data_IF_058195319387
#
_entry.id   IF_058195319387
#
_cell.length_a   1.000
_cell.length_b   1.000
_cell.length_c   1.000
_cell.angle_alpha   90.00
_cell.angle_beta   90.00
_cell.angle_gamma   90.00
#
_symmetry.space_group_name_H-M   'P 1'
#
loop_
_entity.id
_entity.type
_entity.pdbx_description
1 polymer ?
#
# COMPACT_ATOMS: atom_id res chain seq x y z
N UNK A 1 -7.68 -13.16 -42.37
CA UNK A 1 -7.51 -13.25 -40.81
C UNK A 1 -7.39 -12.10 -40.38
N UNK A 2 -8.61 -11.21 -39.49
CA UNK A 2 -8.30 -9.82 -39.33
C UNK A 2 -8.07 -10.30 -37.48
N UNK A 3 -6.67 -9.74 -37.34
CA UNK A 3 -6.44 -9.49 -36.09
C UNK A 3 -6.74 -8.37 -35.21
N UNK A 4 -7.92 -8.81 -33.84
CA UNK A 4 -9.06 -7.50 -33.21
C UNK A 4 -7.71 -6.56 -33.07
N UNK A 5 -8.19 -5.51 -32.59
CA UNK A 5 -7.30 -3.99 -31.52
C UNK A 5 -7.12 -4.43 -30.24
N UNK A 6 -5.59 -4.94 -30.34
CA UNK A 6 -5.06 -5.34 -28.46
C UNK A 6 -4.69 -3.82 -28.06
N UNK A 7 -5.56 -3.12 -27.83
CA UNK A 7 -5.83 -2.23 -27.37
C UNK A 7 -6.29 -1.87 -25.47
N UNK A 8 -5.78 -2.81 -24.92
CA UNK A 8 -5.82 -3.16 -23.45
C UNK A 8 -4.37 -1.84 -22.93
N UNK A 9 -4.91 -0.74 -22.70
CA UNK A 9 -3.45 -0.19 -22.19
C UNK A 9 -3.41 -0.83 -20.92
N UNK A 10 -2.14 -1.16 -20.48
CA UNK A 10 -1.81 -1.72 -19.60
C UNK A 10 -1.71 -0.25 -18.52
N UNK A 11 -2.91 -0.91 -17.35
CA UNK A 11 -3.13 0.40 -16.25
C UNK A 11 -1.28 0.18 -15.87
N UNK A 12 -0.39 1.64 -16.12
CA UNK A 12 0.38 2.21 -15.26
C UNK A 12 0.80 2.10 -13.91
N UNK A 13 -0.26 1.42 -13.50
CA UNK A 13 -0.29 1.50 -12.25
C UNK A 13 1.00 1.71 -11.42
N UNK A 14 0.78 3.19 -10.73
CA UNK A 14 1.41 4.10 -10.14
C UNK A 14 3.16 3.56 -9.61
N UNK A 15 4.00 3.95 -10.59
CA UNK A 15 5.30 2.96 -10.88
C UNK A 15 5.60 2.54 -9.33
N UNK A 16 6.01 1.30 -9.47
CA UNK A 16 6.97 0.69 -7.79
C UNK A 16 6.06 -0.07 -6.66
N UNK A 17 4.68 0.22 -6.93
CA UNK A 17 3.66 -0.48 -5.59
C UNK A 17 3.30 -1.67 -6.67
N UNK A 18 3.90 -2.79 -5.12
CA UNK A 18 3.36 -4.63 -5.53
C UNK A 18 2.69 -5.14 -4.23
N UNK A 19 1.84 -6.10 -4.21
CA UNK A 19 1.81 -6.62 -3.47
C UNK A 19 2.21 -8.05 -3.23
N UNK A 20 2.46 -8.46 -2.35
CA UNK A 20 3.10 -10.28 -2.03
C UNK A 20 1.95 -10.97 -0.80
N UNK A 21 1.38 -11.87 -1.19
CA UNK A 21 0.36 -12.71 -0.45
C UNK A 21 1.50 -13.55 0.59
N UNK A 22 1.29 -13.23 1.95
CA UNK A 22 1.96 -14.02 3.15
C UNK A 22 0.71 -14.86 3.53
N UNK A 23 0.80 -15.74 4.65
CA UNK A 23 -0.07 -16.63 4.63
C UNK A 23 -0.78 -17.90 4.02
N UNK A 24 -1.73 -18.65 4.64
CA UNK A 24 -1.86 -19.52 4.12
C UNK A 24 -2.96 -19.61 3.46
N UNK A 25 -3.86 -20.86 2.61
CA UNK A 25 -5.25 -20.78 1.94
C UNK A 25 -6.21 -20.73 3.42
N UNK A 26 -6.12 -20.90 3.93
CA UNK A 26 -6.89 -20.69 5.18
C UNK A 26 -7.24 -19.33 5.86
N UNK A 27 -6.01 -18.64 5.62
CA UNK A 27 -5.82 -17.16 6.52
C UNK A 27 -5.01 -16.45 5.82
N UNK A 28 -5.58 -16.07 4.32
CA UNK A 28 -4.75 -15.20 3.33
C UNK A 28 -4.55 -14.13 4.17
N UNK A 29 -2.91 -13.38 3.80
CA UNK A 29 -2.75 -12.27 4.01
C UNK A 29 -1.96 -11.73 3.23
N UNK A 30 -1.74 -10.12 2.78
CA UNK A 30 -1.06 -9.33 1.76
C UNK A 30 -0.59 -8.16 2.40
N UNK A 31 0.80 -8.28 1.91
CA UNK A 31 1.71 -6.99 2.32
C UNK A 31 1.65 -6.24 1.20
N UNK A 32 1.16 -5.10 0.75
CA UNK A 32 1.71 -4.04 -0.13
C UNK A 32 2.55 -3.35 0.41
N UNK A 33 3.76 -2.97 -0.57
CA UNK A 33 5.03 -2.62 -0.81
C UNK A 33 5.32 -1.81 -1.75
N UNK A 34 6.43 -1.21 -1.79
CA UNK A 34 6.48 0.01 -2.90
C UNK A 34 7.97 -1.00 -3.18
N UNK A 35 7.97 -1.68 -4.09
CA UNK A 35 9.80 -2.11 -4.59
C UNK A 35 10.51 -1.49 -5.25
N UNK A 36 10.63 -0.43 -5.79
CA UNK A 36 10.91 0.80 -6.84
C UNK A 36 12.05 1.67 -5.49
N UNK A 37 11.02 1.93 -4.48
CA UNK A 37 11.19 3.21 -3.50
C UNK A 37 10.94 2.37 -2.22
N UNK A 38 11.47 1.40 -1.37
CA UNK A 38 11.00 0.71 -0.63
C UNK A 38 11.48 2.09 1.12
N UNK A 39 12.48 2.59 0.90
CA UNK A 39 12.82 3.37 2.18
C UNK A 39 11.99 4.98 1.72
N UNK A 40 11.45 5.37 0.68
CA UNK A 40 10.86 6.72 0.63
C UNK A 40 9.41 7.13 1.05
N UNK A 41 8.89 5.80 1.39
CA UNK A 41 7.56 6.18 2.51
C UNK A 41 7.70 6.28 3.74
N UNK A 42 9.25 5.54 3.91
CA UNK A 42 9.09 5.78 5.90
C UNK A 42 10.01 6.81 5.96
N UNK A 43 10.34 7.33 5.32
CA UNK A 43 11.11 8.81 5.56
C UNK A 43 9.99 10.04 4.94
N UNK A 44 9.22 9.77 4.03
CA UNK A 44 7.88 10.82 4.74
C UNK A 44 7.31 10.31 5.14
N UNK A 45 6.34 9.52 5.91
CA UNK A 45 5.82 8.92 6.75
C UNK A 45 6.27 9.37 8.27
N UNK A 46 7.44 9.29 8.60
CA UNK A 46 8.40 9.61 9.89
C UNK A 46 9.12 10.67 10.07
N UNK A 47 9.38 11.54 8.94
CA UNK A 47 10.29 12.17 8.82
C UNK A 47 11.95 11.77 9.12
N UNK A 48 13.28 12.08 8.78
CA UNK A 48 14.30 11.61 8.92
C UNK A 48 15.21 12.79 9.27
N UNK A 49 16.55 12.16 9.75
CA UNK A 49 17.41 12.92 10.13
C UNK A 49 18.33 13.73 8.74
N UNK A 50 18.59 15.34 9.14
CA UNK A 50 19.11 15.82 8.14
C UNK A 50 20.39 15.94 7.92
N UNK A 51 21.27 16.30 7.24
CA UNK A 51 22.90 15.92 7.06
C UNK A 51 23.40 17.58 8.00
N UNK A 52 22.44 18.57 7.78
CA UNK A 52 23.37 19.73 8.93
C UNK A 52 22.91 19.76 10.19
N UNK A 53 22.31 18.82 10.64
CA UNK A 53 21.37 17.96 12.10
C UNK A 53 19.84 18.37 11.99
N UNK A 54 19.34 18.13 12.93
CA UNK A 54 17.93 17.83 12.83
C UNK A 54 17.10 17.48 12.24
N UNK A 55 15.53 17.15 12.33
CA UNK A 55 14.89 16.34 11.83
C UNK A 55 13.88 16.71 10.24
N UNK A 56 13.74 16.22 9.31
CA UNK A 56 12.94 16.75 8.49
C UNK A 56 11.55 16.26 8.71
N UNK A 57 10.57 17.43 8.65
CA UNK A 57 9.06 17.07 8.86
C UNK A 57 8.34 15.93 8.38
N UNK A 58 8.25 15.00 8.98
CA UNK A 58 6.72 13.85 9.11
C UNK A 58 5.56 14.76 7.79
N UNK A 59 5.19 13.54 7.25
CA UNK A 59 3.81 13.94 6.52
C UNK A 59 3.41 12.72 5.68
N UNK A 60 2.32 12.67 6.91
CA UNK A 60 1.69 11.02 6.61
C UNK A 60 0.86 11.11 6.45
N UNK A 61 0.66 10.35 5.12
CA UNK A 61 -0.08 9.64 4.18
C UNK A 61 -0.45 8.59 3.77
N UNK A 62 0.07 7.21 4.39
CA UNK A 62 -0.32 6.06 4.36
C UNK A 62 -1.24 5.73 5.92
N UNK A 63 -0.50 5.85 6.50
CA UNK A 63 -1.44 5.41 7.96
C UNK A 63 -2.85 6.83 8.10
N UNK A 64 -3.26 7.84 7.81
CA UNK A 64 -4.74 7.80 7.55
C UNK A 64 -5.71 7.14 6.42
N UNK A 65 -4.83 6.78 5.48
CA UNK A 65 -5.71 5.64 5.07
C UNK A 65 -5.86 4.28 5.22
N UNK A 66 -4.89 3.57 5.75
CA UNK A 66 -4.73 2.69 6.26
C UNK A 66 -5.72 2.43 7.34
N UNK A 67 -5.77 3.46 7.81
CA UNK A 67 -6.97 3.78 9.43
C UNK A 67 -8.48 3.47 8.88
N UNK A 68 -8.53 4.17 8.07
CA UNK A 68 -9.76 4.48 7.05
C UNK A 68 -9.93 3.40 6.21
N UNK A 69 -9.68 2.52 5.76
CA UNK A 69 -9.56 1.05 4.83
C UNK A 69 -9.73 0.13 5.93
N UNK A 70 -9.12 0.11 6.93
CA UNK A 70 -9.41 -1.00 8.36
C UNK A 70 -10.98 -0.71 8.59
N UNK A 71 -11.05 0.38 8.91
CA UNK A 71 -12.48 0.59 9.61
C UNK A 71 -13.97 -0.08 8.75
N UNK A 72 -13.79 0.46 7.52
CA UNK A 72 -14.69 0.09 6.25
C UNK A 72 -14.31 -1.23 6.09
N UNK A 73 -13.55 -2.36 6.13
CA UNK A 73 -13.01 -3.51 6.40
C UNK A 73 -13.67 -4.08 7.04
N UNK A 74 -13.72 -3.64 8.39
CA UNK A 74 -14.32 -3.77 9.61
C UNK A 74 -16.06 -4.12 9.82
N UNK A 75 -16.63 -2.49 9.27
CA UNK A 75 -17.76 -2.59 8.89
C UNK A 75 -18.58 -3.82 7.66
N UNK A 76 -17.26 -4.13 6.93
CA UNK A 76 -18.11 -4.70 6.01
C UNK A 76 -18.47 -6.03 6.45
N UNK A 77 -17.71 -6.61 7.41
CA UNK A 77 -17.52 -8.33 8.02
C UNK A 77 -17.61 -7.81 9.54
N UNK A 78 -19.03 -7.74 9.61
CA UNK A 78 -19.65 -7.35 11.16
C UNK A 78 -19.10 -8.78 11.99
N UNK A 79 -19.00 -10.15 11.08
CA UNK A 79 -19.40 -11.23 12.03
C UNK A 79 -17.88 -11.70 12.03
N UNK A 80 -16.66 -11.01 12.01
CA UNK A 80 -15.51 -10.89 12.78
C UNK A 80 -14.86 -10.56 14.34
N UNK A 81 -15.68 -9.57 14.14
CA UNK A 81 -15.32 -8.34 15.50
C UNK A 81 -16.33 -8.90 16.76
N UNK A 82 -17.01 -10.15 16.72
CA UNK A 82 -18.07 -10.39 17.70
C UNK A 82 -17.34 -11.61 18.78
N UNK A 83 -16.50 -10.92 19.15
CA UNK A 83 -15.70 -11.93 20.56
C UNK A 83 -16.66 -12.51 21.47
#
# INVERSE_FOLDING_TARGET
MAKGPRTGKKRTGKHGWSVTSQGSFTKPSFVVHNKKKPGLTHLLENGHALRQGGRARAIPHIKPVEEQCIKEYEELNPSKNSV
#
